data_IF_068291342082
#
_entry.id   IF_068291342082
#
_cell.length_a   1.000
_cell.length_b   1.000
_cell.length_c   1.000
_cell.angle_alpha   90.00
_cell.angle_beta   90.00
_cell.angle_gamma   90.00
#
_symmetry.space_group_name_H-M   'P 1'
#
loop_
_entity.id
_entity.type
_entity.pdbx_description
1 polymer ?
#
# COMPACT_ATOMS: atom_id res chain seq x y z
N UNK A 1 18.31 23.68 -11.74
CA UNK A 1 19.26 23.28 -10.22
C UNK A 1 18.23 24.39 -9.45
N UNK A 2 16.79 23.76 -9.18
CA UNK A 2 15.66 24.49 -8.68
C UNK A 2 15.81 24.16 -6.97
N UNK A 3 16.45 25.66 -6.47
CA UNK A 3 16.17 25.68 -4.82
C UNK A 3 15.77 24.15 -4.04
N UNK A 4 17.11 23.35 -3.27
CA UNK A 4 17.10 22.84 -2.53
C UNK A 4 16.47 23.38 -0.96
N UNK A 5 15.50 23.39 -0.62
CA UNK A 5 14.97 24.01 0.82
C UNK A 5 15.35 23.38 1.83
N UNK A 6 16.62 24.07 2.21
CA UNK A 6 17.52 23.42 3.52
C UNK A 6 16.49 23.42 4.05
N UNK A 7 16.20 22.13 4.60
CA UNK A 7 15.43 21.79 5.54
C UNK A 7 16.91 21.24 6.82
N UNK A 8 16.84 21.92 8.23
CA UNK A 8 17.50 21.67 9.25
C UNK A 8 17.27 20.30 9.68
N UNK A 9 16.20 19.41 9.40
CA UNK A 9 16.30 18.46 10.49
C UNK A 9 14.83 17.60 8.94
N UNK A 10 15.60 16.66 7.98
CA UNK A 10 14.76 16.56 6.82
C UNK A 10 14.35 15.15 7.64
N UNK A 11 15.00 14.24 8.70
CA UNK A 11 14.46 12.85 9.60
C UNK A 11 13.31 13.34 9.77
N UNK A 12 13.23 14.60 10.55
CA UNK A 12 12.05 14.49 11.23
C UNK A 12 10.71 15.28 10.60
N UNK A 13 11.00 15.89 9.30
CA UNK A 13 10.30 16.41 8.16
C UNK A 13 9.39 14.82 7.86
N UNK A 14 10.46 13.97 7.33
CA UNK A 14 9.61 12.82 6.85
C UNK A 14 8.98 12.06 7.81
N UNK A 15 9.50 12.26 9.34
CA UNK A 15 8.56 11.26 10.11
C UNK A 15 6.80 10.90 10.66
N UNK A 16 6.49 12.37 9.90
CA UNK A 16 5.12 12.10 9.59
C UNK A 16 4.23 11.53 8.46
N UNK A 17 4.82 11.64 7.32
CA UNK A 17 4.86 11.18 6.59
C UNK A 17 5.04 9.25 6.48
N UNK A 18 5.98 8.64 6.97
CA UNK A 18 6.59 7.58 7.48
C UNK A 18 5.51 6.73 8.53
N UNK A 19 5.68 7.54 9.29
CA UNK A 19 4.45 6.96 10.33
C UNK A 19 3.23 6.45 9.86
N UNK A 20 2.78 7.72 9.05
CA UNK A 20 1.14 7.24 8.55
C UNK A 20 0.86 6.18 7.39
N UNK A 21 2.14 6.07 6.62
CA UNK A 21 2.01 5.03 5.77
C UNK A 21 2.50 3.83 6.44
N UNK A 22 3.17 3.44 7.41
CA UNK A 22 3.32 2.24 8.21
C UNK A 22 2.11 1.99 9.03
N UNK A 23 1.08 3.27 9.59
CA UNK A 23 0.17 2.72 10.00
C UNK A 23 -1.18 2.37 9.01
N UNK A 24 -0.93 3.16 7.67
CA UNK A 24 -1.62 2.91 6.34
C UNK A 24 -1.77 1.24 5.99
N UNK A 25 -0.55 0.92 6.01
CA UNK A 25 -0.04 -0.91 5.50
C UNK A 25 -0.19 -1.64 6.25
N UNK A 26 -0.03 -1.37 7.63
CA UNK A 26 0.08 -2.42 8.64
C UNK A 26 -1.82 -2.43 8.64
N UNK A 27 -2.66 -1.59 8.59
CA UNK A 27 -4.03 -1.68 8.70
C UNK A 27 -4.65 -2.16 7.79
N UNK A 28 -3.77 -2.31 6.26
CA UNK A 28 -4.36 -2.99 4.97
C UNK A 28 -4.12 -4.59 5.80
N UNK A 29 -3.17 -5.17 6.38
CA UNK A 29 -3.28 -6.49 6.70
C UNK A 29 -3.82 -6.97 8.09
N UNK A 30 -3.70 -6.11 9.15
CA UNK A 30 -4.21 -6.47 10.56
C UNK A 30 -5.55 -6.82 10.07
N UNK A 31 -6.42 -6.44 9.16
CA UNK A 31 -7.86 -6.97 9.37
C UNK A 31 -8.28 -8.24 8.99
N UNK A 32 -7.41 -8.49 8.25
CA UNK A 32 -7.57 -10.15 7.81
C UNK A 32 -7.33 -11.42 8.65
N UNK A 33 -6.99 -10.94 9.96
CA UNK A 33 -6.87 -11.65 11.19
C UNK A 33 -8.23 -11.58 11.77
N UNK A 34 -8.78 -10.19 11.78
CA UNK A 34 -9.87 -9.49 12.61
C UNK A 34 -11.07 -10.70 11.94
N UNK A 35 -11.08 -10.81 10.56
CA UNK A 35 -12.53 -11.00 10.30
C UNK A 35 -13.39 -12.03 10.68
N UNK A 36 -12.71 -12.93 11.06
CA UNK A 36 -13.52 -14.09 12.16
C UNK A 36 -14.46 -13.59 12.90
N UNK A 37 -13.77 -12.80 14.01
CA UNK A 37 -14.17 -12.17 15.02
C UNK A 37 -15.32 -11.55 14.85
N UNK A 38 -14.79 -10.71 13.54
CA UNK A 38 -15.57 -9.19 13.43
C UNK A 38 -17.15 -10.06 12.98
N UNK A 39 -17.05 -11.07 11.84
CA UNK A 39 -18.34 -12.03 11.42
C UNK A 39 -19.00 -12.40 12.72
N UNK A 40 -18.36 -12.58 13.80
CA UNK A 40 -18.92 -13.50 15.04
C UNK A 40 -19.70 -12.13 15.26
N UNK A 41 -19.28 -10.93 16.27
CA UNK A 41 -19.61 -10.16 16.98
C UNK A 41 -20.46 -8.94 16.19
N UNK A 42 -20.66 -9.18 14.81
CA UNK A 42 -21.35 -8.05 13.98
C UNK A 42 -23.02 -8.89 13.47
N UNK A 43 -22.47 -10.38 13.85
CA UNK A 43 -23.63 -11.40 13.07
C UNK A 43 -23.26 -10.97 11.51
N UNK A 44 -22.44 -11.00 10.80
CA UNK A 44 -22.38 -10.87 9.38
C UNK A 44 -21.58 -11.90 8.82
N UNK A 45 -22.09 -12.32 7.42
CA UNK A 45 -21.41 -13.62 6.43
C UNK A 45 -20.26 -12.51 6.09
N UNK A 46 -19.11 -13.46 6.03
CA UNK A 46 -17.59 -13.48 5.42
C UNK A 46 -17.92 -12.61 3.80
N UNK A 47 -18.70 -12.66 3.32
CA UNK A 47 -18.86 -12.16 1.82
C UNK A 47 -19.22 -10.56 2.02
N UNK A 48 -19.86 -10.56 3.21
CA UNK A 48 -20.25 -9.06 3.45
C UNK A 48 -18.73 -8.83 3.88
N UNK A 49 -18.24 -8.95 5.15
CA UNK A 49 -17.29 -8.44 5.44
C UNK A 49 -16.27 -8.23 5.02
N UNK A 50 -15.45 -9.14 3.58
CA UNK A 50 -14.87 -8.45 3.04
C UNK A 50 -14.72 -7.50 2.61
N UNK A 51 -15.66 -6.63 1.88
CA UNK A 51 -16.08 -5.12 2.29
C UNK A 51 -14.74 -4.18 2.45
N UNK A 52 -15.02 -4.61 4.01
CA UNK A 52 -14.00 -3.81 5.03
C UNK A 52 -12.41 -4.20 4.06
N UNK A 53 -12.34 -4.81 3.75
CA UNK A 53 -10.81 -5.01 3.12
C UNK A 53 -10.61 -4.04 1.94
N UNK A 54 -11.82 -4.94 0.73
CA UNK A 54 -11.66 -4.35 -0.42
C UNK A 54 -12.38 -2.79 -0.53
N UNK A 55 -13.07 -2.47 0.18
CA UNK A 55 -13.57 -0.81 -0.16
C UNK A 55 -12.66 -0.37 0.80
N UNK A 56 -11.20 -0.31 1.65
CA UNK A 56 -10.51 0.06 1.89
C UNK A 56 -9.71 0.19 0.82
N UNK A 57 -9.08 -0.74 0.01
CA UNK A 57 -8.09 -1.34 -0.98
C UNK A 57 -8.69 -0.30 -2.60
N UNK A 58 -10.02 -0.43 -2.60
CA UNK A 58 -10.67 0.12 -3.59
C UNK A 58 -10.28 1.74 -3.35
N UNK A 59 -10.94 2.81 -2.16
CA UNK A 59 -10.34 4.06 -1.80
C UNK A 59 -9.27 4.31 -2.28
N UNK A 60 -8.17 3.33 -1.70
CA UNK A 60 -6.70 3.97 -1.71
C UNK A 60 -6.21 3.36 -3.31
N UNK A 61 -6.89 2.91 -4.28
CA UNK A 61 -6.42 2.74 -5.83
C UNK A 61 -7.51 3.91 -6.79
N UNK A 62 -8.34 4.50 -6.32
CA UNK A 62 -9.34 5.70 -6.77
C UNK A 62 -8.15 6.73 -5.90
N UNK A 63 -7.71 6.97 -5.00
CA UNK A 63 -6.84 8.38 -4.51
C UNK A 63 -6.04 8.26 -5.10
N UNK A 64 -4.86 7.16 -5.01
CA UNK A 64 -3.65 7.38 -5.50
C UNK A 64 -3.28 8.13 -6.87
N UNK A 65 -4.26 7.77 -8.15
CA UNK A 65 -3.95 8.72 -9.47
C UNK A 65 -4.18 10.18 -8.89
N UNK A 66 -5.26 10.45 -8.21
CA UNK A 66 -5.46 11.63 -7.95
C UNK A 66 -5.25 12.61 -7.15
N UNK A 67 -3.57 11.71 -6.11
CA UNK A 67 -2.85 12.56 -5.36
C UNK A 67 -1.61 13.80 -6.03
N UNK A 68 -1.69 13.36 -7.91
CA UNK A 68 -1.20 14.25 -8.34
C UNK A 68 -1.74 15.47 -8.37
N UNK A 69 -2.81 15.62 -8.66
CA UNK A 69 -3.75 16.47 -9.18
C UNK A 69 -3.84 17.18 -7.46
N UNK A 70 -4.07 16.60 -6.60
CA UNK A 70 -3.38 17.28 -5.00
C UNK A 70 -2.52 18.08 -4.86
N UNK A 71 -1.28 17.66 -5.36
CA UNK A 71 -0.26 18.35 -5.61
C UNK A 71 -0.10 19.62 -5.82
N UNK A 72 -0.79 19.29 -6.98
CA UNK A 72 -0.95 21.00 -8.12
C UNK A 72 -1.90 22.20 -7.02
N UNK A 73 -2.91 21.92 -6.13
CA UNK A 73 -3.71 22.48 -5.72
C UNK A 73 -3.29 22.56 -4.16
N UNK A 74 -2.93 21.71 -3.41
CA UNK A 74 -2.74 22.48 -1.83
C UNK A 74 -1.43 21.40 -1.83
N UNK A 75 -1.20 22.47 -0.46
CA UNK A 75 0.45 22.44 -0.15
C UNK A 75 0.67 20.85 0.75
N UNK A 76 1.95 20.44 -0.01
CA UNK A 76 2.50 18.99 0.56
C UNK A 76 2.01 18.83 2.19
N UNK A 77 2.01 19.86 2.89
CA UNK A 77 1.97 20.08 4.55
C UNK A 77 0.15 19.77 4.72
N UNK A 78 -0.51 20.52 3.83
CA UNK A 78 -2.04 20.35 3.73
C UNK A 78 -2.46 19.07 3.05
N UNK A 79 -1.73 18.53 2.12
CA UNK A 79 -2.75 17.25 2.12
C UNK A 79 -2.09 15.92 3.06
N UNK A 80 -0.73 15.86 3.33
CA UNK A 80 -0.13 14.87 4.85
C UNK A 80 -1.27 15.05 5.73
N UNK A 81 -1.05 16.26 6.11
CA UNK A 81 -1.77 16.68 7.41
C UNK A 81 -3.46 16.16 7.43
N UNK A 82 -4.06 16.62 6.29
CA UNK A 82 -5.43 15.77 5.93
C UNK A 82 -5.79 14.32 5.73
N UNK A 83 -4.48 14.26 4.91
CA UNK A 83 -4.55 12.57 5.09
C UNK A 83 -4.61 11.97 6.18
N UNK A 84 -3.43 12.15 6.97
CA UNK A 84 -3.39 11.49 8.01
C UNK A 84 -4.42 11.65 9.31
N UNK A 85 -5.26 12.97 9.28
CA UNK A 85 -6.43 13.72 10.02
C UNK A 85 -7.61 12.69 9.62
N UNK A 86 -7.89 12.57 7.93
CA UNK A 86 -8.79 11.37 7.88
C UNK A 86 -8.51 10.18 8.07
N UNK A 87 -7.36 9.56 7.98
CA UNK A 87 -7.21 8.09 8.50
C UNK A 87 -7.18 8.01 10.17
N UNK A 88 -6.79 9.24 10.77
CA UNK A 88 -7.20 9.13 11.90
C UNK A 88 -8.92 9.28 12.79
N UNK A 89 -9.68 9.95 12.00
CA UNK A 89 -11.23 9.92 11.97
C UNK A 89 -11.50 8.75 11.59
N UNK A 90 -11.28 8.02 10.27
CA UNK A 90 -11.41 6.75 10.09
C UNK A 90 -11.40 5.64 11.08
N UNK A 91 -10.13 6.25 11.83
CA UNK A 91 -9.45 4.78 13.04
C UNK A 91 -10.25 5.11 13.95
N UNK A 92 -10.89 6.16 14.50
CA UNK A 92 -11.73 6.23 15.45
C UNK A 92 -13.28 5.76 15.21
N UNK A 93 -13.82 6.42 14.00
CA UNK A 93 -15.37 5.66 13.66
C UNK A 93 -15.44 4.03 13.62
N UNK A 94 -14.61 3.76 13.15
CA UNK A 94 -13.89 1.96 13.29
C UNK A 94 -13.81 1.98 14.39
N UNK A 95 -13.47 2.26 15.47
CA UNK A 95 -12.72 1.78 16.61
C UNK A 95 -14.35 1.99 17.92
N UNK A 96 -15.16 2.93 17.19
CA UNK A 96 -16.59 2.94 17.86
C UNK A 96 -17.67 2.38 16.86
N UNK A 97 -17.27 1.57 15.90
CA UNK A 97 -18.24 1.25 15.15
C UNK A 97 -19.30 0.27 15.55
N UNK A 98 -20.95 0.65 15.58
CA UNK A 98 -21.68 -0.19 17.14
C UNK A 98 -21.94 -1.35 15.33
N UNK A 99 -21.85 -1.20 14.00
CA UNK A 99 -22.88 -2.05 13.06
C UNK A 99 -21.74 -1.61 11.73
N UNK A 100 -21.54 -2.58 10.57
CA UNK A 100 -20.87 -2.68 9.33
C UNK A 100 -21.21 -1.53 8.93
N UNK A 101 -21.97 -0.81 8.38
CA UNK A 101 -21.73 0.21 7.78
C UNK A 101 -21.05 0.95 8.13
N UNK A 102 -21.25 1.84 9.39
CA UNK A 102 -20.21 2.84 9.67
C UNK A 102 -18.92 2.04 10.41
N UNK A 103 -18.82 0.94 10.26
CA UNK A 103 -16.63 0.04 10.39
C UNK A 103 -16.67 0.54 8.81
N UNK A 104 -17.27 0.12 7.45
CA UNK A 104 -17.20 0.33 6.31
C UNK A 104 -16.72 1.47 5.88
N UNK A 105 -17.58 2.54 6.62
CA UNK A 105 -17.54 4.45 6.15
C UNK A 105 -16.20 4.08 6.92
N UNK A 106 -15.79 4.29 8.00
CA UNK A 106 -14.38 4.47 8.87
C UNK A 106 -13.41 3.92 7.89
N UNK A 107 -13.06 2.75 7.49
CA UNK A 107 -12.17 2.03 6.35
C UNK A 107 -12.31 2.95 5.08
N UNK A 108 -13.46 3.29 4.51
CA UNK A 108 -13.46 3.58 3.51
C UNK A 108 -12.62 5.22 3.38
N UNK A 109 -12.82 6.15 4.44
CA UNK A 109 -12.18 7.16 5.49
C UNK A 109 -10.79 7.09 5.44
N UNK A 110 -10.36 5.82 5.81
CA UNK A 110 -8.80 5.58 6.02
C UNK A 110 -8.11 5.32 4.94
N UNK A 111 -8.65 4.51 3.80
CA UNK A 111 -8.51 4.54 2.48
C UNK A 111 -8.05 6.39 2.03
N UNK A 112 -8.99 6.77 2.28
CA UNK A 112 -8.27 8.15 1.73
C UNK A 112 -6.70 8.79 1.56
N UNK A 113 -6.42 8.67 3.47
CA UNK A 113 -5.54 8.88 3.87
C UNK A 113 -4.47 8.09 3.54
N UNK A 114 -4.32 6.78 3.56
CA UNK A 114 -3.52 5.93 2.77
C UNK A 114 -2.65 6.04 1.34
N UNK A 115 -4.14 6.54 0.39
CA UNK A 115 -4.05 6.67 -0.72
C UNK A 115 -3.18 8.13 -0.87
N UNK A 116 -3.44 9.35 -0.32
CA UNK A 116 -2.45 10.44 -0.85
C UNK A 116 -1.21 9.91 0.22
N UNK A 117 -0.90 9.24 1.81
CA UNK A 117 0.26 9.52 2.18
C UNK A 117 0.96 8.80 1.65
N UNK A 118 0.76 7.49 0.91
CA UNK A 118 1.73 6.71 0.25
C UNK A 118 2.42 7.07 -0.59
N UNK A 119 1.96 7.89 -2.03
CA UNK A 119 3.41 8.67 -3.13
C UNK A 119 3.69 9.79 -2.20
N UNK A 120 2.45 10.42 -1.65
CA UNK A 120 3.29 11.84 -0.75
C UNK A 120 4.66 11.58 0.14
N UNK A 121 5.47 10.39 0.46
CA UNK A 121 6.10 10.17 1.54
C UNK A 121 7.26 9.98 0.63
N UNK A 122 7.23 9.49 -0.87
CA UNK A 122 8.07 9.17 -1.58
C UNK A 122 8.86 10.88 -2.28
N UNK A 123 7.49 11.43 -2.69
CA UNK A 123 7.75 12.94 -2.90
C UNK A 123 8.33 13.59 -2.12
N UNK A 124 7.98 13.98 -0.52
CA UNK A 124 8.93 14.25 -0.08
C UNK A 124 9.97 14.31 0.27
N UNK A 125 10.52 12.90 0.70
CA UNK A 125 11.39 11.90 0.47
C UNK A 125 12.63 12.85 -0.77
N UNK A 126 12.09 12.31 -2.07
CA UNK A 126 13.15 13.11 -3.16
C UNK A 126 13.08 14.44 -3.19
N UNK A 127 12.22 15.43 -2.02
CA UNK A 127 12.52 16.60 -2.03
C UNK A 127 13.29 17.31 -1.18
N UNK A 128 13.62 16.62 0.10
CA UNK A 128 14.07 17.14 0.90
C UNK A 128 15.80 16.38 1.64
N UNK A 129 15.72 15.52 0.95
CA UNK A 129 17.43 14.91 0.90
C UNK A 129 17.95 15.08 -0.49
N UNK A 130 19.47 15.39 -0.06
CA UNK A 130 20.19 15.93 -1.01
C UNK A 130 20.38 14.07 -1.88
N UNK A 131 21.21 14.24 -3.02
CA UNK A 131 21.02 13.11 -4.13
C UNK A 131 22.26 12.26 -3.57
N UNK A 132 23.10 12.56 -2.71
CA UNK A 132 23.81 11.75 -1.98
C UNK A 132 23.21 10.80 -1.21
N UNK A 133 22.13 11.29 -0.67
CA UNK A 133 21.66 10.46 0.71
C UNK A 133 20.16 10.01 0.32
N UNK A 134 19.93 10.36 -0.78
CA UNK A 134 18.29 9.81 -1.79
C UNK A 134 17.77 8.30 -1.41
N UNK A 135 19.21 7.41 -1.62
CA UNK A 135 19.09 6.45 -1.79
C UNK A 135 18.26 5.99 -0.32
N UNK A 136 19.18 6.13 0.40
CA UNK A 136 19.17 6.08 2.15
C UNK A 136 17.52 6.40 2.40
N UNK A 137 17.32 7.42 1.98
CA UNK A 137 15.71 8.05 2.33
C UNK A 137 15.01 6.81 1.69
N UNK A 138 14.99 6.89 0.20
CA UNK A 138 13.67 5.92 -0.82
C UNK A 138 14.13 4.37 0.34
N UNK A 139 15.38 4.07 0.81
CA UNK A 139 15.04 2.92 1.23
C UNK A 139 14.24 2.56 2.42
N UNK A 140 14.61 3.35 3.21
CA UNK A 140 13.80 3.53 4.93
C UNK A 140 12.10 3.75 4.20
N UNK A 141 11.73 4.68 3.44
CA UNK A 141 10.47 4.42 2.90
C UNK A 141 9.98 2.99 2.44
N UNK A 142 11.21 2.55 1.38
CA UNK A 142 10.33 1.00 1.20
C UNK A 142 10.49 0.06 2.52
N UNK A 143 11.19 0.25 3.30
CA UNK A 143 11.04 -0.74 4.74
C UNK A 143 9.94 -0.29 5.35
N UNK A 144 10.00 0.74 5.71
CA UNK A 144 8.30 1.17 6.08
C UNK A 144 6.72 -0.15 5.44
N UNK A 145 6.86 0.24 3.87
CA UNK A 145 6.32 -0.21 3.16
C UNK A 145 6.37 -1.78 3.40
N UNK A 146 7.43 -2.53 3.07
CA UNK A 146 7.60 -3.76 3.32
C UNK A 146 7.30 -4.71 4.77
N UNK A 147 7.49 -3.61 5.98
CA UNK A 147 7.75 -4.13 7.16
C UNK A 147 6.66 -4.27 7.72
N UNK A 148 5.74 -3.06 7.59
CA UNK A 148 4.26 -2.76 8.15
C UNK A 148 3.51 -3.97 7.88
N UNK A 149 3.24 -4.50 6.62
CA UNK A 149 2.17 -5.91 6.49
C UNK A 149 2.73 -7.31 7.01
N UNK A 150 4.25 -7.56 7.42
CA UNK A 150 4.56 -8.66 7.76
C UNK A 150 4.21 -8.45 9.27
N UNK A 151 4.60 -7.27 10.30
CA UNK A 151 3.93 -7.00 12.01
C UNK A 151 2.85 -6.76 11.48
N UNK A 152 1.36 -6.42 10.69
CA UNK A 152 0.23 -6.60 11.20
C UNK A 152 -0.37 -7.56 11.73
N UNK A 153 -0.12 -9.14 11.17
CA UNK A 153 -1.12 -9.89 11.41
C UNK A 153 -0.51 -10.13 12.95
N UNK A 154 0.25 -10.66 13.11
CA UNK A 154 1.50 -10.47 14.69
C UNK A 154 0.49 -9.54 15.96
N UNK A 155 0.92 -8.66 14.91
CA UNK A 155 0.73 -7.62 16.21
C UNK A 155 -1.17 -7.22 16.50
N UNK A 156 -1.98 -7.58 15.40
CA UNK A 156 -3.38 -7.87 15.59
C UNK A 156 -3.72 -9.08 15.74
N UNK A 157 -2.96 -10.24 15.74
CA UNK A 157 -2.95 -11.65 17.25
C UNK A 157 -2.67 -11.40 18.21
N UNK A 158 -2.12 -10.57 18.89
CA UNK A 158 -1.83 -10.19 19.82
C UNK A 158 -2.61 -9.93 20.74
N UNK A 159 -3.45 -8.51 20.12
CA UNK A 159 -4.43 -7.84 20.44
C UNK A 159 -6.00 -8.47 20.63
N UNK A 160 -6.01 -9.66 19.68
CA UNK A 160 -7.62 -10.29 19.28
C UNK A 160 -7.15 -11.26 20.71
N UNK A 161 -6.07 -11.83 20.76
CA UNK A 161 -5.66 -12.95 22.00
C UNK A 161 -6.23 -12.12 23.61
N UNK A 162 -6.37 -11.01 23.65
CA UNK A 162 -6.81 -10.82 25.07
C UNK A 162 -7.69 -9.67 24.76
N UNK A 163 -8.14 -9.31 24.32
CA UNK A 163 -9.00 -7.49 23.53
C UNK A 163 -9.96 -7.83 22.23
N UNK A 164 -10.98 -7.34 22.25
CA UNK A 164 -12.02 -7.12 21.40
C UNK A 164 -11.22 -6.20 20.28
N UNK A 165 -12.14 -6.66 18.33
CA UNK A 165 -11.84 -6.21 17.27
C UNK A 165 -11.03 -4.39 17.30
N UNK A 166 -11.97 -3.83 18.01
CA UNK A 166 -11.81 -2.38 18.02
C UNK A 166 -10.90 -1.91 18.71
N UNK A 167 -9.85 -2.24 19.61
CA UNK A 167 -8.61 -2.25 19.97
C UNK A 167 -7.60 -2.22 18.99
N UNK A 168 -7.67 -2.76 18.27
CA UNK A 168 -6.86 -2.88 16.85
C UNK A 168 -7.00 -1.28 15.72
N UNK A 169 -8.14 -0.89 16.09
CA UNK A 169 -7.85 0.66 15.58
C UNK A 169 -7.69 1.93 16.61
N UNK A 170 -8.01 1.12 17.72
CA UNK A 170 -6.93 2.07 19.07
C UNK A 170 -6.12 2.40 19.49
N UNK A 171 -5.40 1.29 18.87
CA UNK A 171 -3.88 1.31 18.81
C UNK A 171 -3.40 2.40 17.63
N UNK A 172 -4.30 2.75 16.27
CA UNK A 172 -3.77 3.44 15.49
C UNK A 172 -3.51 5.07 15.49
N UNK A 173 -4.42 5.17 16.74
CA UNK A 173 -4.78 6.43 17.48
C UNK A 173 -3.82 7.30 17.59
N UNK A 174 -2.99 6.35 18.90
CA UNK A 174 -2.01 7.31 19.46
C UNK A 174 -0.95 7.64 18.35
N UNK A 175 -0.80 6.35 17.39
CA UNK A 175 0.31 6.46 16.29
C UNK A 175 0.13 7.39 16.08
N UNK A 176 -1.03 7.73 14.85
CA UNK A 176 -1.11 8.77 14.22
C UNK A 176 -1.49 10.56 14.81
N UNK A 177 -1.85 10.17 15.82
CA UNK A 177 -1.38 11.61 16.70
C UNK A 177 0.31 12.07 17.04
N UNK A 178 1.04 11.37 17.02
CA UNK A 178 2.15 11.17 16.63
C UNK A 178 2.73 11.68 15.60
N UNK A 179 2.18 10.67 14.60
CA UNK A 179 2.90 11.36 13.23
C UNK A 179 1.84 12.50 12.88
N UNK A 180 0.85 13.17 13.56
CA UNK A 180 0.29 14.63 13.25
C UNK A 180 1.26 15.79 13.81
N UNK A 181 1.82 15.17 14.53
CA UNK A 181 2.52 16.28 15.50
C UNK A 181 3.83 16.44 14.63
N UNK A 182 4.31 15.30 14.46
CA UNK A 182 5.56 16.10 13.29
C UNK A 182 5.75 16.07 12.39
N UNK A 183 4.13 16.22 11.47
CA UNK A 183 3.91 16.20 10.29
C UNK A 183 3.20 18.17 10.12
N UNK A 184 2.77 18.41 11.31
CA UNK A 184 2.27 19.83 11.80
C UNK A 184 3.79 20.74 12.34
N UNK A 185 4.73 20.11 12.79
CA UNK A 185 5.85 21.12 13.53
C UNK A 185 6.97 21.23 12.25
N UNK A 186 6.94 20.05 11.66
CA UNK A 186 8.06 19.90 10.96
C UNK A 186 8.55 19.40 9.38
N UNK A 187 7.59 19.33 9.09
CA UNK A 187 7.06 19.27 7.41
C UNK A 187 6.89 20.01 6.69
N UNK A 188 8.06 20.82 5.76
CA UNK A 188 7.93 21.86 5.08
C UNK A 188 7.03 21.87 3.91
N UNK A 189 6.47 23.19 3.19
CA UNK A 189 5.37 23.24 1.89
C UNK A 189 6.13 22.93 1.20
N UNK A 190 6.16 22.13 0.01
CA UNK A 190 7.56 21.90 -1.36
C UNK A 190 6.89 22.08 -2.22
N UNK A 191 5.98 21.98 -2.75
CA UNK A 191 4.62 22.27 -3.30
C UNK A 191 4.95 23.40 -4.48
N UNK A 192 4.99 23.45 -5.59
CA UNK A 192 5.04 24.77 -5.79
C UNK A 192 3.56 24.76 -6.86
N UNK A 193 2.54 25.69 -6.21
CA UNK A 193 0.82 25.59 -6.68
C UNK A 193 0.56 25.92 -7.91
N UNK A 194 0.67 25.14 -8.65
CA UNK A 194 -0.02 25.77 -9.99
C UNK A 194 -1.31 25.87 -10.70
N UNK A 195 -1.95 25.30 -9.64
CA UNK A 195 -3.91 25.62 -9.69
C UNK A 195 -4.06 25.25 -11.46
N UNK A 196 -3.94 24.40 -11.95
CA UNK A 196 -4.30 23.90 -13.37
C UNK A 196 -6.19 23.84 -13.30
N UNK A 197 -7.11 24.45 -14.47
CA UNK A 197 -8.09 23.92 -14.56
C UNK A 197 -8.07 22.75 -14.33
N UNK A 198 -8.92 22.25 -13.73
CA UNK A 198 -9.49 20.53 -13.30
C UNK A 198 -10.43 19.94 -14.17
N UNK A 199 -10.07 19.40 -14.94
CA UNK A 199 -10.45 18.02 -15.99
C UNK A 199 -11.35 17.11 -15.10
N UNK A 200 -12.73 17.48 -14.85
CA UNK A 200 -13.22 16.59 -14.35
C UNK A 200 -13.66 15.48 -15.26
N UNK A 201 -14.06 15.50 -16.32
CA UNK A 201 -13.83 14.11 -17.31
C UNK A 201 -12.80 13.03 -16.95
N UNK A 202 -12.01 13.48 -16.66
CA UNK A 202 -10.44 12.81 -16.58
C UNK A 202 -10.81 12.48 -15.41
N UNK A 203 -10.70 13.20 -14.03
CA UNK A 203 -10.96 13.22 -12.64
C UNK A 203 -12.16 11.82 -12.68
N UNK A 204 -13.52 11.70 -13.21
CA UNK A 204 -14.17 10.69 -13.42
C UNK A 204 -13.92 9.59 -14.07
N UNK A 205 -12.95 9.25 -15.07
CA UNK A 205 -12.60 8.64 -16.01
C UNK A 205 -11.47 7.67 -14.71
N UNK A 206 -11.15 8.43 -13.97
CA UNK A 206 -9.92 7.95 -13.29
C UNK A 206 -10.82 7.34 -12.11
N UNK A 207 -11.77 7.60 -11.14
CA UNK A 207 -12.61 7.06 -10.17
C UNK A 207 -13.16 6.01 -10.98
N UNK A 208 -13.72 5.75 -12.07
CA UNK A 208 -14.55 4.88 -12.47
C UNK A 208 -13.49 3.52 -12.83
N UNK A 209 -12.71 4.05 -13.88
CA UNK A 209 -11.63 2.75 -14.45
C UNK A 209 -10.46 2.70 -13.05
N UNK A 210 -10.12 3.05 -12.35
CA UNK A 210 -9.75 2.37 -11.26
C UNK A 210 -10.43 1.52 -10.52
N UNK A 211 -11.36 2.22 -10.12
CA UNK A 211 -12.26 1.77 -8.97
C UNK A 211 -12.78 0.41 -9.67
N UNK A 212 -13.09 0.28 -11.13
CA UNK A 212 -13.70 -0.84 -11.69
C UNK A 212 -12.83 -2.31 -12.16
N UNK A 213 -11.05 -1.70 -12.06
CA UNK A 213 -10.71 -3.03 -12.39
C UNK A 213 -10.12 -3.58 -10.69
N UNK A 214 -10.58 -2.28 -9.86
CA UNK A 214 -9.97 -3.20 -8.27
C UNK A 214 -11.15 -3.73 -7.79
N UNK A 215 -12.41 -3.29 -8.29
CA UNK A 215 -13.69 -4.54 -7.68
C UNK A 215 -13.40 -5.74 -8.69
N UNK A 216 -12.99 -5.40 -10.29
CA UNK A 216 -13.29 -6.96 -10.89
C UNK A 216 -11.89 -7.85 -10.32
N UNK A 217 -11.25 -7.17 -10.05
CA UNK A 217 -9.92 -8.29 -9.36
C UNK A 217 -10.43 -8.93 -7.66
N UNK A 218 -11.03 -7.70 -6.92
CA UNK A 218 -11.69 -8.53 -5.74
C UNK A 218 -12.42 -9.37 -6.14
N UNK A 219 -13.52 -9.09 -6.86
CA UNK A 219 -14.63 -10.36 -7.24
C UNK A 219 -13.75 -11.79 -7.75
N UNK A 220 -13.37 -11.57 -8.72
CA UNK A 220 -12.38 -12.84 -9.10
C UNK A 220 -12.29 -13.72 -8.33
N UNK A 221 -11.36 -13.50 -7.12
CA UNK A 221 -11.27 -14.03 -6.18
C UNK A 221 -12.44 -14.79 -5.36
N UNK A 222 -13.43 -14.55 -6.07
CA UNK A 222 -14.75 -14.92 -4.94
C UNK A 222 -16.10 -15.95 -6.33
N UNK A 223 -15.95 -14.49 -7.02
CA UNK A 223 -17.32 -15.29 -8.06
C UNK A 223 -16.27 -15.97 -9.42
N UNK A 224 -15.25 -15.93 -9.07
CA UNK A 224 -14.22 -17.10 -10.41
C UNK A 224 -13.62 -16.02 -11.63
N UNK A 225 -13.04 -16.38 -12.02
CA UNK A 225 -12.55 -15.26 -13.31
C UNK A 225 -13.27 -15.40 -14.47
N UNK A 226 -14.47 -16.20 -14.46
CA UNK A 226 -15.07 -16.72 -15.71
C UNK A 226 -16.70 -15.86 -15.54
N UNK A 227 -16.98 -14.90 -14.19
CA UNK A 227 -18.09 -14.94 -13.93
C UNK A 227 -17.80 -13.47 -14.69
N UNK A 228 -19.39 -13.45 -15.21
CA UNK A 228 -19.54 -11.86 -16.11
C UNK A 228 -19.75 -10.73 -15.54
N UNK A 229 -20.10 -10.66 -14.50
CA UNK A 229 -20.02 -9.51 -13.34
C UNK A 229 -17.95 -9.12 -13.22
N UNK A 230 -17.80 -10.28 -13.04
CA UNK A 230 -15.85 -9.97 -12.99
C UNK A 230 -15.65 -9.45 -14.14
N UNK A 231 -15.99 -9.97 -15.48
CA UNK A 231 -15.30 -9.82 -17.02
C UNK A 231 -15.73 -8.30 -17.24
N UNK A 232 -17.05 -8.31 -16.77
CA UNK A 232 -17.98 -6.81 -16.77
C UNK A 232 -16.58 -6.05 -16.46
N UNK A 233 -16.65 -5.85 -15.32
CA UNK A 233 -16.22 -4.90 -14.44
C UNK A 233 -14.21 -4.62 -14.42
N UNK A 234 -13.84 -5.73 -15.58
CA UNK A 234 -12.40 -5.73 -15.70
C UNK A 234 -12.16 -5.16 -17.36
N UNK A 235 -13.27 -5.53 -18.56
CA UNK A 235 -13.18 -4.90 -19.73
C UNK A 235 -13.72 -4.01 -19.30
N UNK A 236 -14.73 -2.96 -18.49
CA UNK A 236 -15.39 -2.04 -19.25
C UNK A 236 -14.04 -1.19 -18.15
N UNK A 237 -13.45 -1.84 -17.00
CA UNK A 237 -12.41 -0.62 -16.83
C UNK A 237 -10.97 -0.72 -17.07
N UNK A 238 -10.77 -1.63 -17.90
CA UNK A 238 -9.89 -1.78 -18.85
C UNK A 238 -9.88 -0.76 -20.03
N UNK A 239 -11.25 -0.44 -20.66
CA UNK A 239 -11.46 0.30 -21.68
C UNK A 239 -11.73 1.72 -21.30
N UNK A 240 -12.31 1.95 -19.78
CA UNK A 240 -12.07 3.47 -19.34
C UNK A 240 -10.85 3.79 -19.14
N UNK A 241 -9.96 2.67 -18.65
CA UNK A 241 -8.17 3.47 -18.19
C UNK A 241 -7.94 3.86 -19.46
N UNK A 242 -8.09 3.09 -21.04
CA UNK A 242 -7.63 3.04 -22.11
C UNK A 242 -8.14 4.22 -22.30
N UNK A 243 -9.09 4.76 -22.34
CA UNK A 243 -9.71 6.32 -22.07
C UNK A 243 -9.29 7.48 -22.08
N UNK A 244 -8.92 7.14 -20.37
CA UNK A 244 -8.23 7.94 -19.39
C UNK A 244 -6.83 8.19 -20.22
N UNK A 245 -6.18 7.04 -20.35
CA UNK A 245 -4.65 7.04 -20.69
C UNK A 245 -4.54 7.71 -22.43
N UNK A 246 -5.24 8.02 -22.85
CA UNK A 246 -5.60 8.33 -24.19
C UNK A 246 -5.70 9.72 -24.34
N UNK A 247 -6.50 10.42 -23.12
CA UNK A 247 -6.63 12.23 -22.79
C UNK A 247 -5.47 12.27 -22.07
N UNK A 248 -4.80 11.91 -21.49
CA UNK A 248 -3.68 11.73 -20.30
C UNK A 248 -2.66 12.24 -21.41
N UNK A 249 -2.28 11.25 -22.48
CA UNK A 249 -2.02 12.04 -23.20
C UNK A 249 -1.87 12.82 -24.29
N UNK A 250 -3.12 13.94 -24.47
CA UNK A 250 -3.03 14.46 -25.64
C UNK A 250 -3.89 16.01 -25.07
N UNK A 251 -3.87 16.07 -23.36
CA UNK A 251 -4.25 17.14 -22.92
C UNK A 251 -3.21 17.73 -22.53
N UNK A 252 -3.19 19.28 -22.52
CA UNK A 252 -2.00 20.57 -21.93
C UNK A 252 -1.63 19.98 -20.54
N UNK A 253 -2.79 20.01 -19.95
CA UNK A 253 -2.35 20.16 -18.24
C UNK A 253 -2.77 18.53 -18.01
N UNK A 254 -2.38 17.61 -18.32
CA UNK A 254 -2.60 16.04 -17.77
C UNK A 254 -2.79 16.12 -16.14
N UNK A 255 -3.43 15.53 -15.51
CA UNK A 255 -3.62 14.83 -14.63
C UNK A 255 -2.65 14.44 -13.77
N UNK A 256 -2.11 12.75 -14.47
CA UNK A 256 -0.92 12.45 -14.60
C UNK A 256 -0.17 12.40 -16.27
N UNK A 257 1.08 13.04 -16.43
CA UNK A 257 1.72 12.60 -17.54
C UNK A 257 2.22 11.47 -17.95
N UNK A 258 1.60 10.96 -18.36
CA UNK A 258 1.92 9.34 -19.16
C UNK A 258 3.26 9.09 -20.11
N UNK A 259 3.53 10.78 -20.66
CA UNK A 259 4.61 10.79 -21.49
C UNK A 259 6.34 10.53 -20.75
N UNK A 260 6.43 10.32 -19.79
CA UNK A 260 7.32 10.07 -18.86
C UNK A 260 7.46 8.42 -19.40
N UNK A 261 6.51 7.51 -20.13
CA UNK A 261 6.24 6.26 -19.87
C UNK A 261 7.12 6.49 -21.86
N UNK A 262 7.70 6.97 -22.57
CA UNK A 262 8.38 6.93 -24.04
C UNK A 262 9.83 6.86 -23.20
N UNK A 263 10.04 7.58 -21.83
CA UNK A 263 12.16 7.55 -21.95
C UNK A 263 11.62 5.35 -21.31
N UNK A 264 12.78 5.18 -22.15
CA UNK A 264 12.73 3.82 -22.19
C UNK A 264 13.13 3.58 -20.53
N UNK A 265 14.24 4.37 -19.57
CA UNK A 265 14.81 3.99 -18.30
C UNK A 265 13.61 3.86 -17.66
N UNK A 266 12.56 4.85 -17.62
CA UNK A 266 11.61 4.96 -16.40
C UNK A 266 10.60 3.79 -16.93
N UNK A 267 10.21 3.36 -18.10
CA UNK A 267 9.52 2.52 -18.46
C UNK A 267 9.79 0.81 -18.00
N UNK A 268 10.98 0.87 -18.23
CA UNK A 268 12.25 -0.28 -17.46
C UNK A 268 12.07 -0.26 -16.32
N UNK A 269 12.21 0.60 -15.86
CA UNK A 269 12.23 0.83 -14.18
C UNK A 269 10.89 0.59 -13.59
N UNK A 270 10.13 0.90 -13.98
CA UNK A 270 8.19 0.64 -13.69
C UNK A 270 7.91 -1.09 -13.82
N UNK A 271 8.16 -1.48 -14.90
CA UNK A 271 8.00 -2.60 -15.11
C UNK A 271 8.60 -3.81 -14.31
N UNK A 272 10.29 -3.32 -13.60
CA UNK A 272 10.98 -4.22 -13.14
C UNK A 272 9.95 -4.52 -11.86
N UNK A 273 10.17 -2.69 -11.09
CA UNK A 273 9.24 -2.90 -9.72
C UNK A 273 7.88 -3.27 -9.80
N UNK A 274 7.04 -3.07 -11.00
CA UNK A 274 5.47 -4.22 -10.90
C UNK A 274 5.86 -5.47 -11.13
N UNK A 275 6.62 -6.01 -11.52
CA UNK A 275 7.68 -7.60 -11.49
C UNK A 275 7.59 -7.75 -9.87
N UNK A 276 8.52 -6.98 -9.54
CA UNK A 276 9.36 -7.44 -8.18
C UNK A 276 8.36 -7.16 -7.12
N UNK A 277 7.00 -6.46 -6.95
CA UNK A 277 6.24 -6.43 -6.44
C UNK A 277 5.43 -7.16 -6.59
N UNK A 278 5.20 -8.25 -7.71
CA UNK A 278 4.09 -8.97 -7.71
C UNK A 278 4.59 -10.56 -7.26
N UNK A 279 5.96 -10.53 -7.52
CA UNK A 279 6.70 -11.69 -6.73
C UNK A 279 7.11 -11.68 -5.19
N UNK A 280 7.03 -10.58 -4.57
CA UNK A 280 6.97 -10.27 -3.23
C UNK A 280 5.23 -10.35 -2.59
N UNK A 281 4.40 -9.65 -3.53
CA UNK A 281 3.03 -10.41 -2.77
C UNK A 281 2.91 -11.79 -3.04
N UNK A 282 2.84 -11.85 -3.86
CA UNK A 282 2.69 -13.58 -4.01
C UNK A 282 3.33 -14.37 -3.39
N UNK A 283 4.53 -14.01 -2.83
CA UNK A 283 4.80 -14.82 -1.76
C UNK A 283 4.50 -14.46 0.03
N UNK A 284 4.33 -13.83 0.28
CA UNK A 284 3.75 -13.06 0.89
C UNK A 284 2.24 -13.87 1.20
N UNK A 285 1.53 -14.11 0.43
CA UNK A 285 0.24 -14.56 0.35
C UNK A 285 0.69 -16.41 0.45
N UNK A 286 1.06 -16.97 -0.80
CA UNK A 286 1.54 -18.30 -0.93
C UNK A 286 2.39 -18.95 -0.11
N UNK A 287 3.07 -18.67 0.64
CA UNK A 287 4.19 -18.64 1.66
C UNK A 287 3.47 -19.24 2.84
N UNK A 288 2.54 -18.53 3.82
CA UNK A 288 1.72 -19.17 4.78
C UNK A 288 0.71 -19.87 4.27
N UNK A 289 0.27 -19.67 3.21
CA UNK A 289 -1.18 -21.20 3.15
C UNK A 289 -0.30 -22.62 2.78
N UNK A 290 1.11 -22.27 2.11
CA UNK A 290 1.91 -23.41 2.24
C UNK A 290 2.17 -24.04 3.06
N UNK A 291 2.63 -23.37 4.06
CA UNK A 291 2.75 -23.65 5.39
C UNK A 291 1.93 -24.11 6.23
N UNK A 292 0.25 -23.78 6.11
CA UNK A 292 -0.58 -23.89 6.87
C UNK A 292 -1.32 -24.86 6.39
N UNK A 293 -1.33 -24.94 4.86
CA UNK A 293 -2.08 -26.24 4.67
C UNK A 293 -1.10 -27.20 3.69
N UNK A 294 -0.07 -27.02 3.42
CA UNK A 294 0.30 -28.16 2.78
C UNK A 294 1.39 -28.93 4.12
N UNK A 295 1.77 -28.33 4.81
CA UNK A 295 2.59 -28.68 5.67
C UNK A 295 1.73 -29.24 7.21
N UNK A 296 0.85 -28.58 7.61
CA UNK A 296 0.17 -28.57 8.66
C UNK A 296 0.07 -27.65 9.79
N UNK A 297 1.15 -26.91 9.47
CA UNK A 297 1.75 -25.85 10.82
C UNK A 297 0.78 -25.09 11.45
N UNK A 298 0.42 -25.55 12.63
CA UNK A 298 -0.57 -23.96 13.15
C UNK A 298 -0.17 -22.75 13.02
N UNK A 299 -0.80 -22.11 12.56
CA UNK A 299 -1.06 -20.04 12.56
C UNK A 299 0.13 -19.88 13.55
N UNK A 300 -0.32 -20.07 14.29
CA UNK A 300 1.43 -19.64 15.58
C UNK A 300 2.74 -19.65 14.96
N UNK A 301 2.75 -21.00 15.00
CA UNK A 301 3.98 -20.91 15.25
C UNK A 301 4.14 -21.04 13.05
N UNK A 302 3.72 -20.57 12.20
CA UNK A 302 3.91 -20.13 10.70
C UNK A 302 3.89 -18.06 10.83
N UNK A 303 4.03 -17.56 11.74
CA UNK A 303 4.26 -16.76 12.10
C UNK A 303 5.42 -16.25 12.08
N UNK A 304 6.08 -17.65 13.15
CA UNK A 304 7.66 -17.52 13.99
C UNK A 304 8.15 -17.91 12.92
N UNK A 305 7.50 -18.61 11.86
CA UNK A 305 8.81 -19.31 10.74
C UNK A 305 9.02 -18.53 9.65
N UNK A 306 8.28 -17.37 9.40
CA UNK A 306 7.88 -15.97 8.91
C UNK A 306 8.98 -15.00 9.07
N UNK A 307 9.37 -15.12 9.95
CA UNK A 307 9.91 -13.70 11.01
C UNK A 307 11.32 -13.40 10.60
N UNK A 308 12.08 -14.48 9.89
CA UNK A 308 13.18 -14.46 10.02
C UNK A 308 13.09 -14.04 8.16
N UNK A 309 12.62 -14.07 8.06
CA UNK A 309 12.03 -13.60 6.31
C UNK A 309 11.95 -11.64 6.27
N UNK A 310 11.16 -11.72 7.25
CA UNK A 310 10.90 -10.27 7.26
C UNK A 310 11.94 -9.39 7.93
N UNK A 311 12.98 -10.12 9.24
CA UNK A 311 14.34 -9.63 9.79
C UNK A 311 14.96 -9.15 8.39
N UNK A 312 15.60 -9.87 7.65
CA UNK A 312 16.32 -10.20 6.34
C UNK A 312 15.53 -9.07 5.43
N UNK A 313 14.56 -8.98 5.43
CA UNK A 313 14.07 -7.90 4.15
C UNK A 313 14.42 -6.63 5.02
N UNK A 314 13.71 -5.66 6.37
CA UNK A 314 13.85 -5.19 6.71
C UNK A 314 15.82 -4.43 6.86
N UNK A 315 16.78 -5.32 7.55
CA UNK A 315 17.80 -5.00 7.20
C UNK A 315 18.57 -5.03 5.88
N UNK A 316 18.47 -5.79 4.73
CA UNK A 316 18.91 -5.47 3.67
C UNK A 316 17.81 -4.25 3.42
N UNK A 317 16.71 -3.86 3.47
CA UNK A 317 16.60 -2.94 2.79
C UNK A 317 17.07 -1.25 3.63
N UNK A 318 17.11 -1.13 4.76
CA UNK A 318 17.85 -0.17 4.97
C UNK A 318 19.49 0.10 4.51
N UNK A 319 20.21 -1.66 4.02
CA UNK A 319 21.76 -1.91 3.61
C UNK A 319 21.41 -1.43 2.39
N UNK A 320 20.33 -1.48 1.39
CA UNK A 320 20.53 -1.78 0.12
C UNK A 320 20.04 0.05 -0.50
N UNK A 321 19.31 0.33 0.36
CA UNK A 321 19.38 2.04 0.07
C UNK A 321 20.80 2.95 0.46
N UNK A 322 21.79 2.23 1.65
CA UNK A 322 23.09 2.95 1.27
C UNK A 322 23.99 2.62 0.32
N UNK A 323 23.66 0.65 0.01
CA UNK A 323 24.45 0.57 -1.95
C UNK A 323 24.12 1.49 -2.75
N UNK A 324 22.88 1.85 -2.66
CA UNK A 324 22.73 2.28 -3.62
C UNK A 324 23.02 3.95 -4.34
N UNK A 325 23.19 4.68 -2.52
CA UNK A 325 24.18 5.94 -3.06
C UNK A 325 25.37 5.44 -3.38
N UNK A 326 26.07 4.71 -3.32
CA UNK A 326 27.27 3.90 -3.27
C UNK A 326 27.37 3.34 -4.65
N UNK A 327 26.88 2.53 -5.33
CA UNK A 327 26.70 1.80 -6.57
C UNK A 327 25.97 1.23 -7.45
N UNK A 328 24.66 2.71 -7.24
CA UNK A 328 23.74 2.47 -8.02
C UNK A 328 22.88 1.38 -7.95
N UNK A 329 21.71 1.87 -8.89
CA UNK A 329 20.58 1.10 -9.19
C UNK A 329 20.74 -0.20 -10.18
N UNK A 330 21.78 -0.42 -10.67
CA UNK A 330 21.89 -1.58 -11.89
C UNK A 330 22.23 -2.68 -11.17
N UNK A 331 23.52 -2.27 -10.11
CA UNK A 331 24.50 -3.40 -9.82
C UNK A 331 23.36 -4.23 -8.54
N UNK A 332 22.68 -3.31 -7.84
CA UNK A 332 21.74 -3.90 -6.54
C UNK A 332 20.38 -4.49 -7.77
N UNK A 333 19.57 -4.56 -8.54
CA UNK A 333 18.81 -4.82 -9.23
C UNK A 333 19.38 -5.65 -9.69
N UNK A 334 20.44 -6.01 -10.80
CA UNK A 334 21.08 -7.76 -10.73
C UNK A 334 21.25 -8.26 -10.24
N UNK A 335 21.70 -8.26 -8.41
CA UNK A 335 21.87 -9.02 -7.88
C UNK A 335 20.56 -9.20 -7.18
N UNK A 336 19.80 -8.86 -6.58
CA UNK A 336 18.57 -8.72 -6.50
C UNK A 336 17.72 -9.61 -7.15
N UNK A 337 17.79 -9.90 -8.45
CA UNK A 337 17.08 -10.55 -9.28
C UNK A 337 17.64 -11.89 -9.42
N UNK A 338 18.99 -11.90 -9.36
CA UNK A 338 19.70 -13.06 -9.38
C UNK A 338 19.49 -14.07 -8.19
N UNK A 339 19.51 -13.34 -7.09
CA UNK A 339 18.67 -14.25 -5.93
C UNK A 339 17.21 -14.26 -5.77
N UNK A 340 16.78 -13.63 -6.36
CA UNK A 340 15.18 -13.68 -6.48
C UNK A 340 14.68 -15.22 -7.45
N UNK A 341 15.44 -15.48 -8.58
CA UNK A 341 15.69 -16.25 -9.91
C UNK A 341 16.16 -17.26 -8.52
N UNK A 342 17.35 -17.58 -8.23
CA UNK A 342 18.06 -19.17 -7.10
C UNK A 342 16.64 -19.20 -6.05
N UNK A 343 16.26 -18.22 -5.49
CA UNK A 343 14.92 -18.82 -4.79
C UNK A 343 13.61 -19.22 -5.33
N UNK A 344 13.18 -18.69 -5.95
CA UNK A 344 12.36 -19.38 -7.33
C UNK A 344 12.34 -21.19 -7.60
N UNK A 345 14.09 -21.43 -7.75
CA UNK A 345 14.03 -22.37 -8.28
C UNK A 345 14.14 -23.33 -7.21
N UNK A 346 15.16 -23.07 -5.84
CA UNK A 346 14.86 -23.66 -4.59
C UNK A 346 13.31 -24.06 -4.76
N UNK A 347 12.99 -23.06 -4.51
CA UNK A 347 10.95 -23.25 -4.29
C UNK A 347 10.43 -24.31 -5.05
N UNK A 348 11.08 -24.81 -6.16
CA UNK A 348 10.05 -25.94 -7.47
C UNK A 348 10.82 -27.32 -6.42
N UNK A 349 11.85 -27.42 -6.10
CA UNK A 349 12.02 -28.70 -5.58
C UNK A 349 12.24 -28.79 -3.85
N UNK A 350 10.60 -28.00 -3.43
CA UNK A 350 10.13 -28.39 -2.28
C UNK A 350 8.51 -28.92 -2.91
N UNK A 351 8.54 -30.37 -2.04
CA UNK A 351 7.58 -31.47 -2.56
C UNK A 351 6.14 -30.63 -2.33
N UNK A 352 5.00 -30.61 -3.92
CA UNK A 352 4.11 -30.77 -4.12
C UNK A 352 3.29 -30.73 -3.09
N UNK A 353 1.78 -29.86 -2.75
CA UNK A 353 1.03 -30.11 -1.79
C UNK A 353 -0.06 -31.23 -2.12
N UNK A 354 0.63 -32.18 -1.07
CA UNK A 354 -0.40 -33.51 -0.67
C UNK A 354 -1.65 -33.19 -0.30
N UNK A 355 -2.39 -32.94 -1.40
CA UNK A 355 -4.02 -32.73 -1.19
C UNK A 355 -4.36 -34.13 -0.86
N UNK A 356 -4.21 -34.33 0.71
CA UNK A 356 -5.20 -35.13 2.10
C UNK A 356 -6.36 -34.94 1.20
N UNK A 357 -6.95 -36.16 -0.08
CA UNK A 357 -8.13 -36.00 0.01
C UNK A 357 -8.47 -36.67 1.34
N UNK A 358 -9.69 -36.22 1.93
CA UNK A 358 -10.35 -37.16 3.37
C UNK A 358 -10.48 -38.44 3.03
N UNK A 359 -10.18 -39.28 4.15
CA UNK A 359 -10.12 -40.51 3.91
C UNK A 359 -11.81 -40.73 4.11
N UNK A 360 -12.15 -41.38 2.87
CA UNK A 360 -13.61 -42.01 2.62
C UNK A 360 -14.61 -42.53 3.98
#
# INVERSE_FOLDING_TARGET
>A
MDHQIEIQHPWLALMGPIIGAFVGMLSETSLNIALPQLSQSLNIGNATLQWIVTGYMLVIGIILPLSSLLTKWFTTRQIITTGIGAFLIGAIISALAPNFPILLTGRMIQGIGTGTILPLMFTVAMNIFPPQKMGTAMGVCSLVIMFAPAVGPTLTGFILAKLSWNWVFWLFVPVLLVALFFDLKFLPNISKLTRPKVDFASVILSIFGFGLLVMGFSFAARLGWTSPVVLGCLVSGILIVAIYAYRQLHHENPILNLKVFKHVAFTKGTLLVMIDFGIILSAMYLLPQYIQRGMLIPVALTGIIMLPGGIVNAAISGLAGRMFDKYGAKILATIGFIIAIISAIMFQRIPPWRTSSPPT
#
